data_IF_140495413776
#
_entry.id   IF_140495413776
#
_cell.length_a   1.000
_cell.length_b   1.000
_cell.length_c   1.000
_cell.angle_alpha   90.00
_cell.angle_beta   90.00
_cell.angle_gamma   90.00
#
_symmetry.space_group_name_H-M   'P 1'
#
loop_
_entity.id
_entity.type
_entity.pdbx_description
1 polymer ?
#
# COMPACT_ATOMS: atom_id res chain seq x y z
N UNK A 1 -9.08 -34.23 -4.02
CA UNK A 1 -9.96 -32.37 -4.23
C UNK A 1 -8.50 -31.97 -4.11
N UNK A 2 -8.05 -31.03 -5.15
CA UNK A 2 -6.12 -30.18 -4.45
C UNK A 2 -6.91 -29.45 -3.06
N UNK A 3 -5.91 -29.41 -2.25
CA UNK A 3 -5.91 -28.93 -1.34
C UNK A 3 -5.93 -27.07 -1.77
N UNK A 4 -7.06 -26.59 -0.56
CA UNK A 4 -6.89 -24.74 -0.74
C UNK A 4 -5.95 -23.99 -0.78
N UNK A 5 -4.90 -24.25 -0.08
CA UNK A 5 -3.59 -23.52 -0.23
C UNK A 5 -2.93 -23.63 -1.35
N UNK A 6 -3.23 -25.01 -2.18
CA UNK A 6 -2.20 -25.27 -3.31
C UNK A 6 -2.90 -24.60 -4.23
N UNK A 7 -4.30 -24.45 -4.09
CA UNK A 7 -4.95 -23.93 -5.21
C UNK A 7 -4.85 -22.04 -4.97
N UNK A 8 -4.42 -21.43 -3.81
CA UNK A 8 -4.68 -19.96 -3.69
C UNK A 8 -3.07 -19.63 -3.88
N UNK A 9 -2.00 -20.46 -4.03
CA UNK A 9 -0.89 -21.04 -3.74
C UNK A 9 -0.39 -20.32 -5.75
N UNK A 10 -0.84 -21.29 -6.37
CA UNK A 10 -1.42 -20.94 -7.98
C UNK A 10 -2.26 -19.89 -8.67
N UNK A 11 -2.50 -19.40 -7.72
CA UNK A 11 -3.66 -18.28 -8.18
C UNK A 11 -2.66 -16.88 -8.18
N UNK A 12 -1.92 -17.07 -7.25
CA UNK A 12 -0.98 -16.02 -6.59
C UNK A 12 0.13 -16.16 -7.22
N UNK A 13 0.88 -17.17 -7.92
CA UNK A 13 1.82 -17.75 -9.13
C UNK A 13 1.16 -17.17 -10.53
N UNK A 14 -0.01 -17.23 -10.61
CA UNK A 14 -0.77 -17.44 -11.95
C UNK A 14 -0.19 -15.43 -12.14
N UNK A 15 -0.79 -15.12 -11.15
CA UNK A 15 -1.19 -13.48 -11.05
C UNK A 15 0.44 -12.52 -11.29
N UNK A 16 1.42 -13.67 -10.25
CA UNK A 16 2.52 -12.68 -10.37
C UNK A 16 3.63 -13.13 -11.53
N UNK A 17 3.07 -14.13 -12.91
CA UNK A 17 3.58 -14.06 -14.08
C UNK A 17 3.19 -13.61 -15.07
N UNK A 18 1.89 -13.55 -14.96
CA UNK A 18 1.11 -12.65 -15.52
C UNK A 18 0.26 -11.54 -15.17
N UNK A 19 0.90 -10.30 -14.75
CA UNK A 19 0.44 -9.31 -14.47
C UNK A 19 -1.12 -8.81 -15.44
N UNK A 20 -1.49 -8.97 -16.37
CA UNK A 20 -2.37 -8.42 -17.10
C UNK A 20 -3.64 -9.75 -16.67
N UNK A 21 -3.45 -11.38 -16.61
CA UNK A 21 -4.65 -12.17 -16.37
C UNK A 21 -5.60 -11.91 -15.84
N UNK A 22 -6.50 -12.14 -16.26
CA UNK A 22 -8.26 -12.21 -16.05
C UNK A 22 -8.80 -13.22 -15.43
N UNK A 23 -8.93 -13.39 -14.05
CA UNK A 23 -9.83 -14.39 -13.62
C UNK A 23 -11.22 -14.44 -13.67
N UNK A 24 -11.99 -15.55 -14.36
CA UNK A 24 -13.07 -15.46 -14.56
C UNK A 24 -14.14 -16.51 -13.99
N UNK A 25 -13.30 -17.50 -12.78
CA UNK A 25 -14.16 -18.51 -12.20
C UNK A 25 -13.61 -18.60 -10.56
N UNK A 26 -13.65 -17.01 -9.91
CA UNK A 26 -13.28 -17.41 -8.55
C UNK A 26 -14.28 -17.51 -7.64
N UNK A 27 -15.51 -17.67 -7.89
CA UNK A 27 -16.72 -17.92 -6.92
C UNK A 27 -16.77 -19.10 -6.73
N UNK A 28 -15.69 -20.21 -7.86
CA UNK A 28 -16.31 -21.36 -7.16
C UNK A 28 -15.69 -21.87 -6.13
N UNK A 29 -14.27 -21.22 -5.70
CA UNK A 29 -13.96 -21.25 -4.21
C UNK A 29 -13.91 -21.14 -3.21
N UNK A 30 -15.23 -20.18 -3.17
CA UNK A 30 -16.78 -20.08 -2.18
C UNK A 30 -17.11 -21.08 -2.20
N UNK A 31 -17.64 -22.01 -2.88
CA UNK A 31 -18.12 -23.17 -2.36
C UNK A 31 -17.18 -24.48 -2.20
N UNK A 32 -16.34 -24.34 -1.71
CA UNK A 32 -15.54 -25.79 -0.86
C UNK A 32 -15.48 -25.03 0.18
N UNK A 33 -15.68 -26.54 0.98
CA UNK A 33 -15.68 -26.61 2.80
C UNK A 33 -14.30 -26.24 3.70
N UNK A 34 -13.37 -26.75 2.43
CA UNK A 34 -11.79 -27.06 3.18
C UNK A 34 -11.47 -25.46 3.80
N UNK A 35 -11.71 -24.74 2.50
CA UNK A 35 -11.47 -22.70 2.65
C UNK A 35 -12.10 -22.24 4.11
N UNK A 36 -12.97 -22.90 4.45
CA UNK A 36 -13.86 -22.17 5.40
C UNK A 36 -13.15 -22.40 7.05
N UNK A 37 -12.96 -23.92 7.02
CA UNK A 37 -11.99 -24.19 8.46
C UNK A 37 -10.78 -23.37 8.05
N UNK A 38 -9.84 -22.80 7.13
CA UNK A 38 -8.68 -22.00 6.97
C UNK A 38 -9.31 -20.59 7.46
N UNK A 39 -10.54 -20.19 7.19
CA UNK A 39 -10.85 -19.27 7.44
C UNK A 39 -11.22 -18.95 9.28
N UNK A 40 -12.05 -20.06 9.51
CA UNK A 40 -11.80 -19.95 10.89
C UNK A 40 -10.68 -19.73 11.78
N UNK A 41 -9.46 -20.79 11.38
CA UNK A 41 -8.44 -20.81 12.32
C UNK A 41 -8.05 -19.18 12.22
N UNK A 42 -7.73 -18.44 10.74
CA UNK A 42 -7.77 -17.12 11.21
C UNK A 42 -8.65 -16.04 12.01
N UNK A 43 -9.87 -16.56 11.91
CA UNK A 43 -10.68 -15.16 12.62
C UNK A 43 -10.82 -15.98 14.05
N UNK A 44 -10.63 -17.25 14.77
CA UNK A 44 -10.52 -17.78 15.66
C UNK A 44 -9.19 -16.73 16.80
N UNK A 45 -8.16 -17.08 15.97
CA UNK A 45 -6.88 -16.40 16.66
C UNK A 45 -7.27 -15.08 16.69
N UNK A 46 -7.97 -14.30 16.46
CA UNK A 46 -8.12 -12.74 16.86
C UNK A 46 -8.95 -12.80 17.85
N UNK A 47 -8.65 -11.69 18.76
CA UNK A 47 -9.63 -11.07 19.96
C UNK A 47 -11.03 -10.67 19.42
N UNK A 48 -11.35 -10.46 18.37
CA UNK A 48 -12.49 -10.05 17.81
C UNK A 48 -13.39 -11.18 17.27
N UNK A 49 -13.10 -13.13 17.64
CA UNK A 49 -13.25 -13.73 17.28
C UNK A 49 -14.84 -13.93 18.35
N UNK A 50 -15.18 -13.68 19.30
CA UNK A 50 -16.25 -13.86 19.95
C UNK A 50 -17.16 -12.38 19.97
N UNK A 51 -17.01 -11.35 19.39
CA UNK A 51 -17.44 -10.33 19.00
C UNK A 51 -18.85 -10.56 18.45
N UNK A 52 -20.17 -10.57 18.83
CA UNK A 52 -21.79 -10.55 17.94
C UNK A 52 -21.55 -9.15 16.96
N UNK A 53 -22.52 -9.60 15.97
CA UNK A 53 -22.59 -8.47 15.19
C UNK A 53 -24.43 -8.07 15.58
N UNK A 54 -25.15 -8.49 14.36
CA UNK A 54 -26.64 -7.81 14.43
C UNK A 54 -27.17 -9.20 15.43
N UNK A 55 -26.68 -10.39 15.26
CA UNK A 55 -27.19 -11.78 15.35
C UNK A 55 -26.39 -11.87 16.93
N UNK A 56 -26.80 -13.26 17.28
CA UNK A 56 -26.01 -14.13 18.47
C UNK A 56 -25.07 -14.99 18.57
N UNK A 57 -24.57 -15.10 17.19
CA UNK A 57 -23.46 -15.80 16.12
C UNK A 57 -22.14 -15.57 16.69
N UNK A 58 -21.72 -16.71 17.45
CA UNK A 58 -20.32 -16.55 17.37
C UNK A 58 -19.29 -17.51 16.78
N UNK A 59 -17.98 -17.32 17.00
CA UNK A 59 -17.05 -18.44 16.76
C UNK A 59 -17.57 -19.61 17.50
N UNK A 60 -18.12 -19.82 18.56
CA UNK A 60 -18.20 -21.08 19.78
C UNK A 60 -18.98 -22.28 18.27
N UNK A 61 -20.42 -21.97 17.52
CA UNK A 61 -20.95 -21.69 16.85
C UNK A 61 -20.79 -22.78 15.24
N UNK A 62 -19.47 -22.71 15.34
CA UNK A 62 -18.67 -22.98 13.75
C UNK A 62 -18.66 -24.74 13.89
N UNK A 63 -19.71 -25.78 12.79
CA UNK A 63 -19.50 -26.86 12.85
C UNK A 63 -19.53 -27.31 11.13
N UNK A 64 -19.55 -28.23 10.93
CA UNK A 64 -19.55 -28.90 9.50
C UNK A 64 -20.96 -28.37 8.60
N UNK A 65 -21.94 -28.74 10.01
CA UNK A 65 -23.58 -28.32 8.95
C UNK A 65 -23.51 -26.37 9.00
N UNK A 66 -22.68 -25.92 9.60
CA UNK A 66 -23.37 -24.84 9.61
C UNK A 66 -22.37 -24.14 8.35
N UNK A 67 -20.85 -24.66 7.71
CA UNK A 67 -20.39 -24.50 6.50
C UNK A 67 -21.63 -25.16 5.46
N UNK A 68 -21.98 -25.98 5.31
CA UNK A 68 -22.90 -26.52 4.33
C UNK A 68 -24.02 -25.43 3.90
N UNK A 69 -24.40 -24.92 5.50
CA UNK A 69 -25.57 -24.01 5.23
C UNK A 69 -25.20 -22.47 4.46
N UNK A 70 -23.84 -22.20 4.69
CA UNK A 70 -23.27 -20.91 3.73
C UNK A 70 -23.06 -21.51 2.69
N UNK A 71 -22.24 -22.91 1.98
CA UNK A 71 -22.60 -23.00 0.91
C UNK A 71 -22.97 -23.21 0.06
N UNK A 72 -24.85 -23.90 0.38
CA UNK A 72 -25.70 -23.70 -0.02
C UNK A 72 -26.58 -22.82 -0.52
N UNK A 73 -26.67 -21.71 0.57
CA UNK A 73 -26.77 -20.17 0.51
C UNK A 73 -26.28 -19.46 -1.01
N UNK A 74 -24.63 -19.97 -0.91
CA UNK A 74 -24.09 -18.87 -1.92
C UNK A 74 -24.06 -19.65 -3.40
N UNK A 75 -23.96 -21.47 -3.28
CA UNK A 75 -24.27 -22.30 -4.37
C UNK A 75 -26.14 -21.46 -5.12
N UNK A 76 -26.88 -21.19 -4.33
CA UNK A 76 -28.26 -21.09 -4.88
C UNK A 76 -28.29 -19.34 -5.13
N UNK A 77 -27.39 -18.95 -4.78
CA UNK A 77 -27.23 -17.30 -4.78
C UNK A 77 -28.30 -16.55 -3.78
N UNK A 78 -28.73 -17.19 -3.28
CA UNK A 78 -29.78 -16.65 -2.07
C UNK A 78 -28.86 -15.73 -0.49
N UNK A 79 -27.50 -16.55 -0.37
CA UNK A 79 -26.90 -15.70 0.33
C UNK A 79 -27.06 -14.05 0.46
N UNK A 80 -27.64 -13.37 1.53
CA UNK A 80 -27.51 -11.93 1.78
C UNK A 80 -26.77 -11.43 3.08
N UNK A 81 -25.72 -10.70 3.08
CA UNK A 81 -24.77 -10.33 3.82
C UNK A 81 -26.27 -9.51 5.02
N UNK A 82 -25.80 -9.55 5.97
CA UNK A 82 -26.45 -8.63 6.75
C UNK A 82 -25.36 -7.46 7.68
N UNK A 83 -26.85 -6.58 7.85
CA UNK A 83 -25.94 -5.18 8.00
C UNK A 83 -24.97 -5.30 9.13
N UNK A 84 -24.17 -4.59 9.17
CA UNK A 84 -23.52 -4.56 10.45
C UNK A 84 -23.44 -3.99 11.46
N UNK A 85 -23.24 -4.14 12.97
CA UNK A 85 -23.80 -3.71 13.61
C UNK A 85 -22.76 -2.84 14.17
N UNK A 86 -23.28 -1.34 14.40
CA UNK A 86 -22.44 -0.14 14.77
C UNK A 86 -21.86 0.05 15.95
N UNK A 87 -20.56 0.31 16.53
CA UNK A 87 -20.33 0.45 17.35
C UNK A 87 -18.66 1.40 17.41
N UNK A 88 -18.59 2.28 18.49
CA UNK A 88 -17.43 3.32 18.28
C UNK A 88 -16.66 2.96 19.46
N UNK A 89 -15.40 3.81 19.03
CA UNK A 89 -14.03 3.47 19.94
C UNK A 89 -13.56 5.28 20.16
N UNK A 90 -13.39 5.34 20.81
CA UNK A 90 -12.61 6.28 21.19
C UNK A 90 -10.89 6.62 20.69
N UNK A 91 -10.58 7.67 19.94
CA UNK A 91 -9.35 7.98 19.53
C UNK A 91 -8.70 8.50 20.36
N UNK A 92 -7.29 8.71 20.30
CA UNK A 92 -6.31 9.00 21.06
C UNK A 92 -7.06 11.05 21.26
N UNK A 93 -7.30 11.60 20.18
CA UNK A 93 -7.95 12.72 20.14
C UNK A 93 -9.02 12.80 20.77
N UNK A 94 -9.91 12.04 21.25
CA UNK A 94 -11.01 12.13 22.23
C UNK A 94 -12.35 12.46 21.39
N UNK A 95 -11.64 12.17 19.83
CA UNK A 95 -12.72 11.82 18.69
C UNK A 95 -13.42 10.43 18.66
N UNK A 96 -14.72 9.88 18.48
CA UNK A 96 -15.18 8.82 18.22
C UNK A 96 -14.81 8.02 16.52
N UNK A 97 -14.47 7.11 16.79
CA UNK A 97 -14.31 6.22 15.59
C UNK A 97 -15.25 5.22 14.99
N UNK A 98 -16.15 5.49 14.21
CA UNK A 98 -17.38 4.07 14.10
C UNK A 98 -16.70 2.98 13.45
N UNK A 99 -17.03 2.07 14.11
CA UNK A 99 -16.75 0.32 13.55
C UNK A 99 -18.14 -0.37 13.14
N UNK A 100 -17.93 -1.59 12.47
CA UNK A 100 -18.93 -2.01 12.30
C UNK A 100 -18.75 -3.41 12.29
N UNK A 101 -19.65 -4.02 13.02
CA UNK A 101 -19.03 -5.50 13.33
C UNK A 101 -20.10 -6.20 12.54
N UNK A 102 -19.55 -6.95 12.00
CA UNK A 102 -20.30 -7.90 10.61
C UNK A 102 -20.48 -9.46 12.04
N UNK A 103 -21.49 -10.17 11.45
CA UNK A 103 -22.08 -11.43 12.01
C UNK A 103 -21.04 -12.07 11.72
N UNK A 104 -20.84 -13.60 12.25
CA UNK A 104 -19.88 -14.34 12.75
C UNK A 104 -19.92 -14.62 10.78
N UNK A 105 -21.15 -15.05 10.50
CA UNK A 105 -21.57 -15.47 8.77
C UNK A 105 -20.92 -14.96 7.91
N UNK A 106 -20.95 -13.52 8.02
CA UNK A 106 -20.44 -12.60 7.16
C UNK A 106 -18.74 -12.90 7.53
N UNK A 107 -18.55 -12.55 8.65
CA UNK A 107 -17.09 -12.48 9.04
C UNK A 107 -15.86 -14.16 8.17
N UNK A 108 -16.60 -15.28 8.25
CA UNK A 108 -16.26 -15.90 7.26
C UNK A 108 -16.31 -16.50 6.25
N UNK A 109 -17.51 -15.47 5.60
CA UNK A 109 -17.50 -15.31 4.28
C UNK A 109 -16.76 -14.51 3.52
N UNK A 110 -15.98 -13.13 4.19
CA UNK A 110 -15.25 -12.02 3.87
C UNK A 110 -14.17 -12.74 4.32
N UNK A 111 -13.81 -13.06 5.00
CA UNK A 111 -12.09 -14.11 5.19
C UNK A 111 -12.22 -14.65 4.09
N UNK A 112 -12.71 -15.63 3.37
CA UNK A 112 -12.76 -16.31 2.48
C UNK A 112 -12.57 -15.88 1.18
N UNK A 113 -13.45 -15.04 1.06
CA UNK A 113 -13.13 -13.67 -0.25
C UNK A 113 -11.53 -13.02 -0.20
N UNK A 114 -11.37 -12.40 0.88
CA UNK A 114 -10.15 -11.65 1.45
C UNK A 114 -8.94 -12.51 0.65
N UNK A 115 -8.95 -14.02 1.02
CA UNK A 115 -7.98 -14.81 0.79
C UNK A 115 -7.85 -15.22 -0.28
N UNK A 116 -8.99 -14.87 -1.07
CA UNK A 116 -8.93 -14.86 -2.37
C UNK A 116 -8.42 -14.28 -2.92
N UNK A 117 -8.87 -12.65 -2.92
CA UNK A 117 -8.28 -11.10 -3.83
C UNK A 117 -7.06 -11.41 -2.91
N UNK A 118 -6.72 -11.27 -1.92
CA UNK A 118 -4.95 -11.59 -1.66
C UNK A 118 -4.25 -12.08 -2.40
N UNK A 119 -4.40 -13.38 -2.69
CA UNK A 119 -3.69 -14.43 -3.66
C UNK A 119 -3.65 -13.61 -5.40
N UNK A 120 -4.80 -13.00 -5.75
CA UNK A 120 -4.73 -12.33 -6.62
C UNK A 120 -4.61 -10.83 -6.93
N UNK A 121 -4.64 -10.07 -5.39
CA UNK A 121 -3.95 -8.98 -6.21
C UNK A 121 -2.35 -8.54 -5.19
N UNK A 122 -2.31 -9.17 -4.26
CA UNK A 122 -0.81 -9.06 -3.41
C UNK A 122 0.25 -9.08 -4.81
N UNK A 123 0.52 -10.01 -5.59
CA UNK A 123 1.42 -9.92 -6.55
C UNK A 123 1.78 -8.94 -7.09
N UNK A 124 0.71 -7.93 -7.28
CA UNK A 124 -0.05 -6.70 -8.12
C UNK A 124 0.24 -5.68 -7.61
N UNK A 125 0.39 -5.80 -6.44
CA UNK A 125 0.33 -3.94 -5.64
C UNK A 125 1.71 -3.71 -6.02
N UNK A 126 1.69 -2.27 -5.25
CA UNK A 126 2.97 -1.47 -6.00
C UNK A 126 3.58 -1.97 -4.96
N UNK A 127 5.11 -1.71 -4.35
CA UNK A 127 6.13 -2.05 -3.80
C UNK A 127 6.17 -1.15 -2.66
N UNK A 128 5.46 0.09 -3.18
CA UNK A 128 5.58 1.63 -1.77
C UNK A 128 4.62 1.18 -0.78
N UNK A 129 3.34 0.73 -0.97
CA UNK A 129 2.28 0.03 -0.30
C UNK A 129 2.59 -0.48 0.96
N UNK A 130 2.23 -0.61 2.01
CA UNK A 130 2.70 -1.62 3.66
C UNK A 130 1.26 -1.44 4.06
N UNK A 131 0.54 -0.85 4.45
CA UNK A 131 -0.59 -0.85 5.02
C UNK A 131 -1.98 -2.60 4.69
N UNK A 132 -1.92 -2.85 5.65
CA UNK A 132 -3.14 -3.92 5.93
C UNK A 132 -2.41 -5.19 4.48
N UNK A 133 -0.87 -5.58 4.47
CA UNK A 133 -0.76 -6.56 3.59
C UNK A 133 0.27 -7.26 4.22
N UNK A 134 -0.09 -9.06 3.62
CA UNK A 134 0.75 -9.87 4.11
C UNK A 134 2.15 -9.50 4.24
N UNK A 135 3.22 -9.56 5.63
CA UNK A 135 4.64 -9.50 5.44
C UNK A 135 4.59 -7.99 5.18
N UNK A 136 4.09 -7.16 5.65
CA UNK A 136 4.35 -5.63 5.59
C UNK A 136 3.96 -5.12 7.24
N UNK A 137 4.23 -3.99 7.03
CA UNK A 137 3.84 -3.18 8.56
C UNK A 137 4.53 -1.89 8.76
N UNK A 138 4.03 -1.21 9.47
CA UNK A 138 4.71 0.15 9.69
C UNK A 138 6.41 0.14 9.97
N UNK A 139 6.73 -1.04 10.40
CA UNK A 139 8.22 -1.12 10.17
C UNK A 139 8.74 -0.81 8.84
N UNK A 140 8.29 -1.86 8.67
CA UNK A 140 8.94 -1.70 6.54
C UNK A 140 8.54 -0.73 5.75
N UNK A 141 7.73 0.53 6.38
CA UNK A 141 7.65 1.40 5.69
C UNK A 141 8.75 2.09 6.12
N UNK A 142 8.58 2.48 7.38
CA UNK A 142 9.61 3.35 8.23
C UNK A 142 11.42 2.74 7.49
N UNK A 143 11.36 1.62 7.31
CA UNK A 143 12.67 0.84 7.10
C UNK A 143 12.96 1.53 5.12
N UNK A 144 11.50 1.64 4.44
CA UNK A 144 12.11 1.98 3.46
C UNK A 144 12.02 3.44 2.93
N UNK A 145 11.47 4.14 3.67
CA UNK A 145 11.71 5.94 3.87
C UNK A 145 13.28 5.71 4.83
N UNK A 146 13.93 5.61 5.43
CA UNK A 146 15.17 5.47 5.76
C UNK A 146 15.97 5.35 4.82
N UNK A 147 15.66 3.66 4.31
CA UNK A 147 16.68 3.75 3.23
C UNK A 147 16.31 4.52 1.57
N UNK A 148 15.16 4.90 1.51
CA UNK A 148 15.00 5.78 0.01
C UNK A 148 14.89 6.77 -0.25
N UNK A 149 14.50 7.53 1.10
CA UNK A 149 14.76 9.11 1.06
C UNK A 149 15.64 10.32 1.79
N UNK A 150 16.39 9.44 1.09
CA UNK A 150 18.34 10.24 1.82
C UNK A 150 18.78 11.34 0.52
N UNK A 151 18.23 12.17 0.81
CA UNK A 151 18.77 13.45 -0.25
C UNK A 151 17.62 14.01 -0.43
N UNK A 152 16.52 13.77 -0.55
CA UNK A 152 15.25 14.48 -0.52
C UNK A 152 15.51 16.10 0.32
N UNK A 153 14.69 16.95 -0.37
CA UNK A 153 14.90 18.61 -0.07
C UNK A 153 13.46 18.64 1.02
N UNK A 154 12.35 17.93 -0.15
CA UNK A 154 10.87 18.60 -0.06
C UNK A 154 10.31 17.01 0.45
N UNK A 155 9.13 17.63 1.21
CA UNK A 155 7.95 16.66 1.17
C UNK A 155 6.67 17.08 1.33
N UNK A 156 6.20 16.26 0.33
CA UNK A 156 4.40 16.63 0.51
C UNK A 156 4.07 15.18 1.40
N UNK A 157 3.49 15.34 2.57
CA UNK A 157 2.72 14.46 3.24
C UNK A 157 1.10 15.02 2.76
N UNK A 158 0.60 13.34 2.51
CA UNK A 158 -1.12 13.41 2.48
C UNK A 158 -1.78 12.61 2.96
N UNK A 159 -3.23 12.83 3.48
CA UNK A 159 -4.05 12.14 4.46
C UNK A 159 -5.59 11.94 2.78
N UNK A 160 -5.94 10.86 2.83
CA UNK A 160 -7.24 10.84 2.04
C UNK A 160 -8.11 10.59 3.33
N UNK A 161 -9.08 11.93 3.28
CA UNK A 161 -9.99 12.57 4.25
C UNK A 161 -11.34 11.26 4.07
N UNK A 162 -11.55 10.28 5.17
CA UNK A 162 -12.05 9.57 5.40
C UNK A 162 -12.03 8.28 3.77
N UNK A 163 -11.31 7.88 3.87
CA UNK A 163 -10.76 7.04 2.89
C UNK A 163 -11.67 5.82 2.74
N UNK A 164 -12.01 5.14 3.65
CA UNK A 164 -12.80 4.14 3.95
C UNK A 164 -14.42 4.10 4.06
N UNK A 165 -14.84 5.94 3.48
CA UNK A 165 -16.20 6.34 3.95
C UNK A 165 -16.78 6.45 2.39
N UNK A 166 -15.49 7.24 1.82
CA UNK A 166 -15.66 7.92 0.89
C UNK A 166 -15.31 6.59 -0.75
N UNK A 167 -15.20 5.69 -0.36
CA UNK A 167 -14.77 4.65 -1.55
C UNK A 167 -16.11 4.68 -2.49
N UNK A 168 -15.83 5.13 -3.57
CA UNK A 168 -17.29 5.15 -5.08
C UNK A 168 -17.07 3.42 -5.11
N UNK A 169 -18.23 2.83 -5.06
CA UNK A 169 -18.71 0.89 -4.97
C UNK A 169 -18.97 0.71 -6.51
N UNK A 170 -19.13 2.32 -7.26
CA UNK A 170 -19.13 1.70 -8.54
C UNK A 170 -17.23 1.70 -9.74
N UNK A 171 -16.86 2.90 -9.05
CA UNK A 171 -15.62 2.48 -9.15
C UNK A 171 -14.69 1.44 -8.63
N UNK A 172 -14.94 1.42 -7.42
CA UNK A 172 -14.07 0.41 -7.15
C UNK A 172 -14.53 -1.57 -7.45
N UNK A 173 -15.56 -1.30 -8.35
CA UNK A 173 -16.34 -2.63 -8.76
C UNK A 173 -15.57 -2.51 -10.64
N UNK A 174 -15.68 -1.13 -10.92
CA UNK A 174 -14.78 -1.38 -11.73
C UNK A 174 -13.98 -1.48 -12.21
N UNK A 175 -12.95 -1.32 -11.21
CA UNK A 175 -11.35 -1.38 -10.54
C UNK A 175 -11.24 -2.84 -10.52
N UNK A 176 -12.19 -3.31 -9.94
CA UNK A 176 -11.80 -5.13 -9.45
C UNK A 176 -12.20 -5.47 -11.15
N UNK A 177 -13.26 -5.16 -11.54
CA UNK A 177 -13.22 -5.89 -12.92
C UNK A 177 -12.53 -5.88 -13.89
N UNK A 178 -11.38 -5.23 -14.19
CA UNK A 178 -9.93 -5.06 -14.63
C UNK A 178 -9.72 -6.43 -14.77
N UNK A 179 -9.41 -7.16 -13.74
CA UNK A 179 -8.75 -8.47 -13.25
C UNK A 179 -9.87 -9.59 -13.20
N UNK A 180 -10.92 -9.17 -12.46
CA UNK A 180 -11.79 -10.27 -12.07
C UNK A 180 -12.97 -10.04 -12.77
N UNK A 181 -13.11 -10.93 -13.77
CA UNK A 181 -14.52 -10.98 -14.93
C UNK A 181 -15.50 -12.42 -14.19
N UNK A 182 -15.51 -12.03 -12.67
CA UNK A 182 -16.72 -13.40 -12.84
C UNK A 182 -17.90 -12.51 -11.79
N UNK A 183 -19.43 -12.97 -12.81
CA UNK A 183 -19.89 -11.60 -12.15
C UNK A 183 -20.45 -12.30 -10.92
N UNK A 184 -20.54 -13.43 -10.73
CA UNK A 184 -20.82 -13.82 -9.29
C UNK A 184 -20.10 -13.19 -8.13
N UNK A 185 -18.88 -13.51 -8.14
CA UNK A 185 -18.17 -12.71 -7.18
C UNK A 185 -18.33 -11.08 -6.86
N UNK A 186 -18.13 -10.70 -8.10
CA UNK A 186 -18.48 -9.06 -8.34
C UNK A 186 -20.03 -8.83 -7.62
N UNK A 187 -20.36 -9.37 -7.75
CA UNK A 187 -22.16 -9.83 -7.29
C UNK A 187 -22.07 -9.68 -5.26
N UNK A 188 -21.27 -10.41 -4.87
CA UNK A 188 -21.19 -10.56 -3.94
C UNK A 188 -20.21 -9.46 -3.60
N UNK A 189 -19.54 -8.87 -3.55
CA UNK A 189 -18.74 -7.83 -3.16
C UNK A 189 -19.74 -6.73 -2.95
N UNK A 190 -20.45 -6.27 -4.10
CA UNK A 190 -21.42 -5.36 -4.09
C UNK A 190 -22.70 -5.67 -3.60
N UNK A 191 -22.65 -6.93 -2.71
CA UNK A 191 -23.93 -7.18 -1.76
C UNK A 191 -23.35 -6.80 -0.47
N UNK A 192 -22.05 -7.01 -0.03
CA UNK A 192 -21.49 -7.03 0.97
C UNK A 192 -21.22 -4.97 1.30
N UNK A 193 -20.92 -4.46 0.07
CA UNK A 193 -21.08 -2.90 0.22
C UNK A 193 -21.86 -2.30 0.56
N UNK A 194 -23.32 -2.76 0.02
CA UNK A 194 -24.41 -2.59 0.35
C UNK A 194 -25.56 -2.68 1.76
N UNK A 195 -24.78 -3.88 2.43
CA UNK A 195 -25.53 -4.72 3.40
C UNK A 195 -25.96 -3.36 4.45
N UNK A 196 -25.32 -2.13 4.46
CA UNK A 196 -25.88 -0.83 5.81
C UNK A 196 -25.49 -1.36 6.80
N UNK A 197 -25.69 -0.69 7.79
CA UNK A 197 -25.76 -0.93 9.27
C UNK A 197 -26.80 -0.44 9.94
N UNK A 198 -26.54 -1.62 11.48
CA UNK A 198 -27.99 -1.17 12.41
C UNK A 198 -26.82 -0.29 13.61
N UNK A 199 -27.81 0.76 14.08
CA UNK A 199 -27.48 1.67 15.03
C UNK A 199 -28.48 2.07 15.59
N UNK A 200 -28.32 1.99 16.71
CA UNK A 200 -29.73 2.18 17.70
C UNK A 200 -31.56 1.55 17.40
N UNK A 201 -30.98 0.57 17.12
CA UNK A 201 -32.17 -1.00 16.23
C UNK A 201 -32.91 0.09 15.04
N UNK A 202 -31.68 0.66 14.65
CA UNK A 202 -32.70 1.13 13.17
C UNK A 202 -31.28 0.95 12.23
N UNK A 203 -31.68 0.60 10.45
CA UNK A 203 -31.09 0.32 9.87
C UNK A 203 -30.94 1.76 8.85
N UNK A 204 -29.24 1.45 8.22
CA UNK A 204 -28.86 2.30 7.43
C UNK A 204 -28.34 2.02 6.54
N UNK A 205 -28.86 2.15 5.16
CA UNK A 205 -28.12 1.92 3.75
C UNK A 205 -26.64 2.55 3.63
N UNK A 206 -25.77 2.21 2.91
CA UNK A 206 -24.84 2.76 2.85
C UNK A 206 -24.70 2.87 0.83
N UNK A 207 -24.41 3.88 0.72
CA UNK A 207 -24.19 4.39 -1.17
C UNK A 207 -22.80 4.54 -1.29
N UNK A 208 -21.33 4.69 -0.20
CA UNK A 208 -20.28 4.68 -0.33
C UNK A 208 -19.39 4.33 1.03
N UNK A 209 -18.47 3.89 0.59
CA UNK A 209 -17.58 3.65 1.40
C UNK A 209 -17.62 1.72 1.80
N UNK A 210 -16.27 1.80 2.06
CA UNK A 210 -16.72 -0.49 3.05
C UNK A 210 -16.68 0.17 4.70
N UNK A 211 -17.15 -0.74 5.17
CA UNK A 211 -17.39 -0.67 6.27
C UNK A 211 -15.98 -0.91 7.53
N UNK A 212 -15.71 0.15 8.03
CA UNK A 212 -14.62 0.08 8.78
C UNK A 212 -14.72 -0.69 9.88
N UNK A 213 -13.85 -2.22 9.91
CA UNK A 213 -14.31 -3.38 11.16
C UNK A 213 -15.19 -4.62 10.02
N UNK A 214 -14.85 -4.28 8.86
CA UNK A 214 -15.41 -5.72 7.91
C UNK A 214 -13.99 -6.53 7.80
N UNK A 215 -14.01 -7.64 7.55
CA UNK A 215 -12.18 -8.40 7.70
C UNK A 215 -11.85 -8.43 6.14
N UNK A 216 -12.74 -7.78 4.87
CA UNK A 216 -12.44 -7.85 3.38
C UNK A 216 -12.42 -6.12 3.03
N UNK A 217 -12.44 -5.32 4.17
CA UNK A 217 -12.74 -3.59 3.29
C UNK A 217 -10.99 -3.27 3.04
N UNK A 218 -9.94 -3.99 4.00
CA UNK A 218 -8.84 -3.31 4.48
C UNK A 218 -7.83 -3.86 2.36
N UNK A 219 -8.66 -4.84 2.23
CA UNK A 219 -7.88 -5.62 1.12
C UNK A 219 -8.66 -4.26 -0.10
N UNK A 220 -10.08 -4.12 0.16
CA UNK A 220 -10.91 -3.57 -1.12
C UNK A 220 -9.96 -1.68 -0.98
N UNK A 221 -9.99 -1.77 0.00
CA UNK A 221 -9.65 -0.12 -0.16
C UNK A 221 -8.09 -0.28 -0.33
N UNK A 222 -7.03 -1.53 -0.45
CA UNK A 222 -6.06 -1.64 -1.16
C UNK A 222 -6.38 -1.20 -2.21
N UNK A 223 -6.83 -2.43 -2.89
CA UNK A 223 -7.03 -2.39 -4.68
C UNK A 223 -7.87 -1.55 -4.98
N UNK A 224 -8.49 -0.49 -4.19
CA UNK A 224 -8.65 1.38 -4.91
C UNK A 224 -7.72 2.26 -4.65
N UNK A 225 -6.93 2.22 -3.72
CA UNK A 225 -5.73 3.10 -3.36
C UNK A 225 -4.75 2.12 -4.56
N UNK A 226 -4.75 1.55 -4.87
CA UNK A 226 -3.64 0.81 -6.50
C UNK A 226 -3.51 1.17 -7.60
N UNK A 227 -5.03 2.28 -7.18
CA UNK A 227 -4.90 3.29 -8.47
C UNK A 227 -4.44 4.89 -8.77
N UNK A 228 -3.97 5.53 -7.57
CA UNK A 228 -2.59 6.14 -6.64
C UNK A 228 -1.78 5.90 -6.54
N UNK A 229 -1.42 4.21 -6.48
CA UNK A 229 0.09 3.85 -6.35
C UNK A 229 0.49 4.38 -7.97
N UNK A 230 -0.40 3.71 -8.92
CA UNK A 230 -0.05 3.35 -10.31
C UNK A 230 0.44 4.79 -10.52
N UNK A 231 -0.66 5.81 -10.50
CA UNK A 231 -0.92 6.66 -10.25
C UNK A 231 0.56 8.09 -10.41
N UNK A 232 0.99 7.53 -9.05
CA UNK A 232 2.25 8.31 -8.71
C UNK A 232 3.96 7.67 -9.59
N UNK A 233 3.72 5.97 -9.59
CA UNK A 233 4.90 5.75 -10.02
C UNK A 233 4.94 6.12 -11.90
N UNK A 234 3.73 6.53 -12.51
CA UNK A 234 3.80 7.15 -13.57
C UNK A 234 4.55 8.94 -13.79
N UNK A 235 3.59 9.60 -12.47
CA UNK A 235 4.33 10.51 -12.21
C UNK A 235 5.57 10.65 -11.95
N UNK A 236 6.16 9.52 -11.54
CA UNK A 236 7.61 9.49 -11.01
C UNK A 236 8.32 9.17 -12.39
N UNK A 237 8.33 8.38 -13.48
CA UNK A 237 8.61 8.21 -14.61
C UNK A 237 8.42 9.71 -15.08
N UNK A 238 8.19 10.58 -15.76
CA UNK A 238 7.85 12.01 -16.17
C UNK A 238 8.61 13.11 -15.34
N UNK A 239 8.77 12.87 -13.75
CA UNK A 239 9.55 13.42 -12.89
C UNK A 239 10.73 13.23 -13.03
N UNK A 240 11.12 11.83 -13.11
CA UNK A 240 12.97 12.05 -12.67
C UNK A 240 13.78 12.17 -13.66
N UNK A 241 14.62 12.85 -13.62
CA UNK A 241 15.57 13.33 -14.59
C UNK A 241 17.14 12.56 -14.08
N UNK A 242 17.64 12.07 -14.58
CA UNK A 242 18.80 11.75 -14.35
C UNK A 242 20.26 12.55 -15.11
N UNK A 243 20.72 13.48 -14.77
CA UNK A 243 22.13 14.22 -15.17
C UNK A 243 23.35 13.50 -14.80
N UNK A 244 23.65 13.32 -16.41
CA UNK A 244 25.44 12.74 -16.49
C UNK A 244 26.13 13.19 -15.12
N UNK A 245 26.92 12.39 -14.83
CA UNK A 245 27.78 12.58 -13.98
C UNK A 245 29.08 13.90 -14.54
N UNK A 246 29.03 14.79 -13.89
CA UNK A 246 29.77 16.79 -13.74
C UNK A 246 30.23 17.03 -12.60
N UNK A 247 31.46 17.08 -12.38
CA UNK A 247 32.06 17.39 -11.31
C UNK A 247 32.17 19.07 -11.48
N UNK A 248 31.78 19.82 -10.51
CA UNK A 248 32.09 21.08 -10.12
C UNK A 248 33.15 21.92 -10.57
N UNK A 249 33.22 22.85 -11.26
CA UNK A 249 34.48 23.23 -11.53
C UNK A 249 35.36 24.58 -10.31
N UNK A 250 34.99 23.97 -8.97
CA UNK A 250 35.63 24.24 -8.27
C UNK A 250 35.97 23.24 -7.61
N UNK A 251 35.39 21.84 -7.44
CA UNK A 251 35.85 20.49 -6.78
C UNK A 251 37.16 20.40 -8.16
N UNK A 252 37.03 20.28 -9.43
CA UNK A 252 38.14 20.18 -10.75
C UNK A 252 38.92 21.15 -10.52
N UNK A 253 39.03 22.44 -10.23
CA UNK A 253 39.94 23.64 -10.26
C UNK A 253 41.14 22.92 -8.66
N UNK A 254 40.42 22.59 -7.52
CA UNK A 254 41.31 22.18 -6.44
C UNK A 254 42.08 20.82 -6.44
N UNK A 255 41.47 19.31 -7.70
CA UNK A 255 41.44 18.43 -7.54
C UNK A 255 43.44 18.90 -8.94
N UNK A 256 43.00 19.41 -9.99
CA UNK A 256 44.14 20.32 -10.63
C UNK A 256 44.99 20.66 -9.86
N UNK A 257 45.01 21.78 -8.63
CA UNK A 257 46.40 21.99 -7.85
C UNK A 257 47.03 20.90 -7.37
N UNK A 258 46.06 20.20 -6.75
CA UNK A 258 46.02 19.19 -5.70
C UNK A 258 46.98 17.91 -6.71
N UNK A 259 47.15 17.60 -7.86
CA UNK A 259 48.16 16.82 -8.75
C UNK A 259 48.79 17.60 -9.20
N UNK A 260 49.02 18.98 -9.46
CA UNK A 260 50.43 19.21 -9.68
C UNK A 260 51.46 19.14 -8.62
N UNK A 261 50.51 19.53 -7.86
CA UNK A 261 51.19 19.85 -6.21
C UNK A 261 52.34 18.49 -5.72
N UNK A 262 51.29 17.20 -6.05
CA UNK A 262 51.64 15.69 -5.81
C UNK A 262 53.18 16.00 -7.44
N UNK A 263 53.05 16.18 -8.10
CA UNK A 263 53.74 16.21 -8.79
C UNK A 263 55.34 16.87 -8.85
N UNK A 264 55.35 17.64 -7.58
CA UNK A 264 56.54 18.60 -7.29
C UNK A 264 56.91 17.88 -6.47
N UNK A 265 56.40 17.16 -5.75
CA UNK A 265 56.95 16.50 -4.10
C UNK A 265 57.23 15.11 -4.98
N UNK A 266 56.85 14.37 -5.73
CA UNK A 266 57.61 13.02 -6.36
C UNK A 266 58.72 13.67 -6.92
N UNK A 267 59.29 14.40 -7.34
CA UNK A 267 60.16 15.37 -8.25
C UNK A 267 61.55 15.85 -7.08
N UNK A 268 61.08 15.69 -5.87
CA UNK A 268 62.30 16.92 -4.93
C UNK A 268 62.69 16.17 -3.88
N UNK A 269 63.86 15.73 -3.65
CA UNK A 269 63.92 14.77 -2.31
C UNK A 269 63.84 15.72 -1.31
N UNK A 270 64.23 14.98 -0.15
CA UNK A 270 63.60 15.18 1.41
C UNK A 270 64.49 16.09 1.81
N UNK A 271 63.60 17.14 2.26
CA UNK A 271 64.04 19.05 2.84
C UNK A 271 62.68 19.75 3.12
N UNK A 272 63.36 21.12 3.67
CA UNK A 272 62.69 22.02 3.89
C UNK A 272 61.48 22.49 2.31
N UNK A 273 61.49 22.44 1.77
CA UNK A 273 60.69 22.87 0.50
C UNK A 273 59.95 21.89 -0.03
N UNK A 274 59.93 20.30 0.44
CA UNK A 274 59.40 19.05 0.20
C UNK A 274 58.31 19.01 1.18
N UNK A 275 58.71 19.53 2.52
CA UNK A 275 57.80 19.53 3.62
C UNK A 275 56.89 20.62 3.50
N UNK A 276 57.51 21.53 2.91
CA UNK A 276 56.12 22.92 2.71
C UNK A 276 55.35 22.92 1.63
N UNK A 277 55.74 21.86 0.52
CA UNK A 277 54.59 21.01 -0.53
C UNK A 277 53.69 20.42 -0.04
N UNK A 278 54.41 19.20 0.89
CA UNK A 278 53.56 18.79 1.74
C UNK A 278 52.22 19.74 2.54
N UNK A 279 52.90 20.02 3.41
CA UNK A 279 51.58 21.05 4.30
C UNK A 279 50.50 21.29 3.45
N UNK A 280 50.69 22.49 2.25
CA UNK A 280 50.15 22.39 0.83
C UNK A 280 49.08 21.56 0.39
N UNK A 281 49.63 20.77 0.12
CA UNK A 281 48.65 19.50 -0.55
C UNK A 281 47.94 18.44 0.74
N UNK A 282 47.99 19.10 2.04
CA UNK A 282 47.06 18.39 2.71
C UNK A 282 45.98 19.67 3.10
N UNK A 283 46.55 20.73 2.85
CA UNK A 283 45.34 21.95 2.71
C UNK A 283 44.43 21.55 1.91
N UNK A 284 45.02 21.85 0.85
CA UNK A 284 44.34 21.46 -0.90
C UNK A 284 43.31 19.89 -0.70
N UNK A 285 43.61 18.86 0.39
CA UNK A 285 43.34 17.56 0.53
C UNK A 285 41.81 17.64 1.50
N UNK A 286 42.11 19.02 2.31
CA UNK A 286 41.17 19.00 3.61
C UNK A 286 39.85 20.20 2.78
N UNK A 287 40.45 21.13 2.01
CA UNK A 287 39.57 21.93 1.15
C UNK A 287 38.23 20.88 -0.44
N UNK A 288 39.30 20.23 -0.48
CA UNK A 288 38.67 18.99 -1.28
C UNK A 288 37.91 18.12 -0.97
N UNK A 289 37.30 17.59 0.42
CA UNK A 289 37.02 16.71 1.08
C UNK A 289 35.51 18.08 1.53
N UNK A 290 36.09 19.22 1.49
CA UNK A 290 34.74 20.53 1.70
C UNK A 290 33.92 20.56 0.63
N UNK A 291 34.27 20.66 -0.51
CA UNK A 291 33.89 20.98 -1.50
C UNK A 291 32.83 20.09 -2.40
N UNK A 292 31.61 20.47 -2.37
CA UNK A 292 30.84 19.48 -3.31
C UNK A 292 31.73 18.86 -4.65
N UNK A 293 31.84 17.78 -4.31
CA UNK A 293 32.35 17.35 -5.94
C UNK A 293 31.54 17.06 -6.97
N UNK A 294 29.93 16.58 -7.10
CA UNK A 294 29.08 16.51 -8.00
C UNK A 294 28.27 17.67 -8.42
N UNK A 295 28.06 18.68 -9.48
CA UNK A 295 26.84 19.00 -9.40
C UNK A 295 25.71 18.04 -10.38
N UNK A 296 24.72 18.58 -8.74
CA UNK A 296 23.43 17.33 -8.68
C UNK A 296 22.51 18.04 -9.14
N UNK A 297 21.88 17.94 -10.34
CA UNK A 297 20.44 18.65 -11.06
C UNK A 297 19.68 17.36 -10.93
N UNK A 298 20.33 16.14 -10.62
CA UNK A 298 18.83 14.86 -10.52
C UNK A 298 17.88 15.21 -9.94
N UNK A 299 16.64 15.45 -10.63
CA UNK A 299 15.54 15.45 -10.33
C UNK A 299 14.86 13.99 -9.78
N UNK A 300 14.14 13.48 -8.81
CA UNK A 300 14.21 12.50 -8.09
C UNK A 300 12.69 12.53 -7.05
N UNK A 301 11.48 11.17 -7.28
CA UNK A 301 10.46 11.74 -6.56
C UNK A 301 10.37 10.03 -5.81
N UNK A 302 10.05 10.32 -4.85
CA UNK A 302 10.16 8.62 -4.17
C UNK A 302 8.68 8.88 -3.33
N UNK A 303 8.43 7.39 -3.13
CA UNK A 303 7.13 7.37 -2.75
C UNK A 303 7.17 5.89 -1.69
N UNK A 304 5.76 6.93 -0.37
CA UNK A 304 5.82 5.06 0.41
C UNK A 304 4.04 5.73 1.03
N UNK A 305 3.42 4.70 1.19
CA UNK A 305 2.08 4.79 1.62
C UNK A 305 1.80 3.88 2.47
N UNK A 306 0.72 4.08 3.78
CA UNK A 306 0.86 2.84 4.65
C UNK A 306 -0.69 3.21 4.94
N UNK A 307 -1.52 2.53 4.83
CA UNK A 307 -3.20 2.70 4.37
C UNK A 307 -3.42 3.83 3.49
N UNK A 308 -4.34 4.73 4.28
CA UNK A 308 -4.79 6.08 3.75
C UNK A 308 -3.51 6.99 3.73
N UNK A 309 -2.71 7.43 4.55
CA UNK A 309 -1.92 7.85 4.72
C UNK A 309 -0.17 7.51 3.74
N UNK A 310 0.01 8.89 3.05
CA UNK A 310 1.16 8.68 2.15
C UNK A 310 2.14 9.93 3.04
N UNK A 311 3.40 9.19 1.76
CA UNK A 311 4.72 10.84 2.44
C UNK A 311 5.29 10.25 0.66
N UNK A 312 5.63 11.39 -0.19
CA UNK A 312 6.32 11.36 -1.58
C UNK A 312 7.43 12.62 -0.46
N UNK A 313 9.10 11.99 -1.13
CA UNK A 313 9.94 12.77 -1.14
C UNK A 313 10.41 13.26 -2.59
N UNK A 314 10.85 14.51 -2.44
CA UNK A 314 11.43 15.09 -3.54
C UNK A 314 12.55 15.55 -3.22
N UNK A 315 13.71 15.46 -4.24
CA UNK A 315 14.42 15.68 -4.45
C UNK A 315 14.93 16.51 -5.54
N UNK A 316 14.62 17.85 -5.58
CA UNK A 316 14.08 19.04 -6.60
C UNK A 316 14.25 20.32 -6.30
N UNK A 317 13.78 21.45 -6.76
CA UNK A 317 13.24 22.41 -6.54
C UNK A 317 12.08 22.39 -5.60
N UNK A 318 11.55 23.92 -4.83
CA UNK A 318 10.23 24.12 -4.45
C UNK A 318 8.88 24.16 -5.53
N UNK A 319 9.28 24.59 -6.56
CA UNK A 319 8.18 24.46 -7.95
C UNK A 319 7.98 23.47 -8.48
N UNK A 320 9.35 22.18 -8.03
CA UNK A 320 9.00 20.90 -8.92
C UNK A 320 8.09 20.21 -7.35
N UNK A 321 8.12 20.72 -6.41
CA UNK A 321 7.15 20.12 -5.16
C UNK A 321 5.88 20.86 -5.34
N UNK A 322 5.74 21.71 -5.82
CA UNK A 322 4.55 23.21 -6.11
C UNK A 322 3.69 21.69 -7.34
N UNK A 323 4.59 21.80 -8.13
CA UNK A 323 4.08 21.19 -9.46
C UNK A 323 3.78 19.56 -9.22
N UNK A 324 4.37 18.81 -8.01
CA UNK A 324 3.63 17.60 -8.24
C UNK A 324 2.20 17.90 -7.06
N UNK A 325 2.32 18.24 -5.96
CA UNK A 325 1.31 18.78 -5.35
C UNK A 325 0.05 19.04 -6.09
N UNK A 326 0.68 20.16 -7.33
CA UNK A 326 -0.90 20.67 -8.04
C UNK A 326 -1.27 19.27 -8.80
N UNK A 327 -0.26 18.23 -9.30
CA UNK A 327 -0.78 17.20 -10.07
C UNK A 327 -1.65 16.00 -9.29
N UNK A 328 -1.18 16.10 -7.55
CA UNK A 328 -1.95 14.97 -6.54
C UNK A 328 -3.55 15.43 -6.32
N UNK A 329 -3.50 16.96 -6.64
CA UNK A 329 -4.75 17.58 -5.87
C UNK A 329 -5.27 17.62 -7.68
N UNK A 330 -4.70 17.25 -8.59
CA UNK A 330 -5.90 17.54 -9.91
C UNK A 330 -6.57 15.33 -9.97
N UNK A 331 -6.17 15.14 -9.86
CA UNK A 331 -5.70 12.65 -9.38
C UNK A 331 -7.19 13.04 -8.57
N UNK A 332 -8.18 12.01 -9.11
CA UNK A 332 -9.44 11.93 -8.69
C UNK A 332 -9.75 10.12 -9.00
N UNK A 333 -10.03 9.51 -7.77
CA UNK A 333 -10.47 8.14 -8.06
C UNK A 333 -11.50 8.14 -7.25
N UNK A 334 -12.46 8.02 -8.41
CA UNK A 334 -14.32 8.24 -8.54
C UNK A 334 -14.65 9.60 -7.95
N UNK A 335 -15.13 9.93 -6.77
CA UNK A 335 -15.29 10.95 -5.96
C UNK A 335 -14.24 11.54 -4.95
N UNK A 336 -13.31 10.83 -4.68
CA UNK A 336 -12.15 10.80 -3.38
C UNK A 336 -11.48 12.02 -4.42
N UNK A 337 -11.03 13.04 -3.50
CA UNK A 337 -9.95 14.03 -4.08
C UNK A 337 -8.72 13.26 -3.20
N UNK A 338 -7.56 13.48 -3.66
CA UNK A 338 -6.54 13.57 -2.62
C UNK A 338 -5.36 14.46 -2.01
#
# INVERSE_FOLDING_TARGET
>A
MKPTMEILTKLQENSKKHHDEVFTRLYRYLLRPDIYSIAYQHLYSNEGAGTKGVDEDTADGFSEEYVERIIEALRTETYRPKPVRRSYIQKSNGKMRPLGLPTFTDKLVQEVMRMILEAVYEPVFSNYSHGFRPGRSCHTALAQLKHEFIGASWFVEGDIKGCFDNIDHTVLIAVIGRKIKDARFLKLIRLFLKSGYMEDWKYYGTYSGCPQGGIISPILANIYLNELDSYIEELKKEFDVRTPYRTTPAYHAIERKRANLRRKIDRREAGLERDLLIAEYKKLTSELYKTPAKLCDDKKLKYVRYADDFLIAVNGSKQDCEWIKAKLTEFKIGRAHV
#
